data_IF_448997944515
#
_entry.id   IF_448997944515
#
_cell.length_a   1.000
_cell.length_b   1.000
_cell.length_c   1.000
_cell.angle_alpha   90.00
_cell.angle_beta   90.00
_cell.angle_gamma   90.00
#
_symmetry.space_group_name_H-M   'P 1'
#
loop_
_entity.id
_entity.type
_entity.pdbx_description
1 polymer ?
#
# COMPACT_ATOMS: atom_id res chain seq x y z
N UNK A 1 27.66 -12.78 18.31
CA UNK A 1 26.59 -13.64 17.57
C UNK A 1 26.14 -14.82 18.01
N UNK A 2 26.40 -14.85 19.77
CA UNK A 2 25.74 -16.09 20.40
C UNK A 2 24.30 -15.41 21.35
N UNK A 3 24.95 -13.99 21.71
CA UNK A 3 23.75 -13.50 22.01
C UNK A 3 22.00 -13.68 21.18
N UNK A 4 22.36 -13.29 19.87
CA UNK A 4 21.42 -12.93 18.88
C UNK A 4 20.90 -14.11 18.68
N UNK A 5 21.49 -14.72 18.60
CA UNK A 5 21.03 -16.30 18.46
C UNK A 5 20.12 -16.54 19.64
N UNK A 6 20.74 -16.19 21.05
CA UNK A 6 20.09 -16.73 22.17
C UNK A 6 18.38 -16.03 22.21
N UNK A 7 18.43 -14.50 21.64
CA UNK A 7 17.53 -13.79 21.61
C UNK A 7 16.56 -14.61 20.69
N UNK A 8 16.72 -14.65 19.60
CA UNK A 8 16.09 -15.73 18.43
C UNK A 8 15.24 -16.59 18.78
N UNK A 9 16.09 -17.61 20.23
CA UNK A 9 15.21 -18.79 20.48
C UNK A 9 14.05 -18.53 21.41
N UNK A 10 14.53 -17.34 22.16
CA UNK A 10 13.61 -16.55 23.26
C UNK A 10 12.38 -15.94 22.35
N UNK A 11 12.62 -15.48 21.67
CA UNK A 11 11.08 -14.51 20.60
C UNK A 11 10.43 -15.95 20.06
N UNK A 12 10.98 -17.35 19.73
CA UNK A 12 10.40 -18.50 19.05
C UNK A 12 9.44 -18.95 20.57
N UNK A 13 10.03 -19.20 21.80
CA UNK A 13 9.63 -19.71 22.87
C UNK A 13 8.24 -19.04 23.12
N UNK A 14 8.22 -17.36 23.44
CA UNK A 14 7.12 -16.51 23.36
C UNK A 14 6.10 -16.73 22.21
N UNK A 15 6.53 -16.95 20.85
CA UNK A 15 5.41 -17.03 19.93
C UNK A 15 4.82 -18.22 20.20
N UNK A 16 5.02 -19.25 20.27
CA UNK A 16 4.83 -20.48 20.88
C UNK A 16 4.13 -20.53 21.83
N UNK A 17 4.06 -20.16 22.44
CA UNK A 17 3.19 -20.14 24.35
C UNK A 17 2.04 -18.95 23.92
N UNK A 18 2.82 -18.05 22.73
CA UNK A 18 1.18 -17.08 22.74
C UNK A 18 0.29 -18.32 21.42
N UNK A 19 0.63 -18.59 20.62
CA UNK A 19 -0.13 -20.11 20.23
C UNK A 19 -0.32 -20.97 20.74
N UNK A 20 0.28 -21.21 22.02
CA UNK A 20 -0.65 -22.29 22.94
C UNK A 20 -1.94 -21.54 23.53
N UNK A 21 -2.09 -20.32 23.91
CA UNK A 21 -3.30 -19.54 24.60
C UNK A 21 -4.02 -19.58 23.64
N UNK A 22 -3.51 -18.89 22.25
CA UNK A 22 -4.54 -18.65 21.00
C UNK A 22 -4.14 -19.21 19.78
N UNK A 23 -4.52 -20.25 19.95
CA UNK A 23 -3.68 -21.11 18.79
C UNK A 23 -4.06 -20.33 16.93
N UNK A 24 -5.58 -19.91 17.13
CA UNK A 24 -6.06 -19.14 15.99
C UNK A 24 -5.67 -17.78 15.94
N UNK A 25 -4.91 -17.32 16.73
CA UNK A 25 -4.77 -15.81 16.42
C UNK A 25 -4.19 -15.72 15.29
N UNK A 26 -4.76 -14.81 14.41
CA UNK A 26 -4.02 -13.93 12.93
C UNK A 26 -2.99 -13.22 13.28
N UNK A 27 -3.10 -12.65 14.55
CA UNK A 27 -1.83 -11.15 14.47
C UNK A 27 -0.65 -12.51 14.73
N UNK A 28 -0.46 -13.54 16.06
CA UNK A 28 0.46 -13.89 16.37
C UNK A 28 1.26 -15.00 15.31
N UNK A 29 0.37 -15.58 14.32
CA UNK A 29 0.82 -16.36 12.96
C UNK A 29 1.46 -15.35 11.90
N UNK A 30 0.86 -14.21 11.87
CA UNK A 30 1.32 -13.04 10.70
C UNK A 30 2.76 -12.63 11.78
N UNK A 31 2.83 -11.90 12.63
CA UNK A 31 3.99 -11.49 13.21
C UNK A 31 5.07 -12.64 13.19
N UNK A 32 4.82 -13.54 13.60
CA UNK A 32 5.67 -14.85 13.47
C UNK A 32 6.33 -14.97 12.25
N UNK A 33 5.64 -15.26 11.60
CA UNK A 33 5.99 -15.55 10.03
C UNK A 33 6.58 -14.52 9.24
N UNK A 34 6.21 -13.24 9.77
CA UNK A 34 6.94 -11.68 9.01
C UNK A 34 8.67 -11.43 9.86
N UNK A 35 8.23 -12.21 10.70
CA UNK A 35 10.16 -12.03 11.77
C UNK A 35 10.54 -13.20 11.15
N UNK A 36 10.08 -14.16 10.87
CA UNK A 36 10.94 -15.52 10.55
C UNK A 36 11.70 -14.93 9.10
N UNK A 37 10.62 -14.43 8.17
CA UNK A 37 11.02 -13.95 6.84
C UNK A 37 11.91 -12.79 7.19
N UNK A 38 12.15 -11.51 7.91
CA UNK A 38 13.27 -10.76 8.17
C UNK A 38 14.51 -11.36 8.43
N UNK A 39 14.08 -12.20 9.03
CA UNK A 39 15.54 -13.17 9.67
C UNK A 39 16.31 -13.72 8.36
N UNK A 40 15.62 -14.05 7.19
CA UNK A 40 15.82 -14.96 6.24
C UNK A 40 16.00 -16.37 6.06
N UNK A 41 14.67 -17.03 7.44
CA UNK A 41 14.11 -17.87 7.66
C UNK A 41 12.80 -18.30 6.78
N UNK A 42 13.20 -18.25 5.20
CA UNK A 42 11.97 -18.01 4.13
C UNK A 42 11.20 -19.67 4.32
N UNK A 43 11.72 -21.02 4.49
CA UNK A 43 11.12 -21.87 4.29
C UNK A 43 10.04 -21.99 5.78
N UNK A 44 10.49 -21.18 6.70
CA UNK A 44 9.88 -21.37 8.42
C UNK A 44 8.56 -20.21 7.89
N UNK A 45 9.25 -19.30 7.42
CA UNK A 45 7.88 -18.12 7.01
C UNK A 45 6.93 -18.65 6.58
N UNK A 46 6.98 -19.28 5.40
CA UNK A 46 6.16 -19.79 4.11
C UNK A 46 5.00 -20.86 5.30
N UNK A 47 5.56 -21.68 5.85
CA UNK A 47 5.19 -22.39 7.11
C UNK A 47 4.14 -22.12 7.86
N UNK A 48 4.77 -21.29 8.48
CA UNK A 48 3.86 -20.44 9.66
C UNK A 48 3.02 -19.67 8.70
N UNK A 49 3.10 -18.66 7.81
CA UNK A 49 1.74 -18.20 7.14
C UNK A 49 0.54 -18.92 6.42
N UNK A 50 1.15 -20.20 6.13
CA UNK A 50 0.48 -20.97 5.00
C UNK A 50 -0.62 -21.98 6.39
N UNK A 51 0.20 -21.86 7.83
CA UNK A 51 -0.75 -22.74 8.97
C UNK A 51 -1.33 -21.29 9.58
N UNK A 52 -1.41 -20.08 9.39
CA UNK A 52 -2.15 -19.20 9.52
C UNK A 52 -3.38 -18.45 8.75
N UNK A 53 -3.12 -18.73 7.84
CA UNK A 53 -3.93 -18.69 6.02
C UNK A 53 -5.04 -19.72 6.64
N UNK A 54 -4.51 -20.99 7.09
CA UNK A 54 -5.62 -22.88 6.74
C UNK A 54 -6.82 -22.23 7.87
N UNK A 55 -5.80 -21.53 9.30
CA UNK A 55 -6.29 -21.28 10.43
C UNK A 55 -7.76 -20.11 10.48
N UNK A 56 -7.09 -19.46 9.63
CA UNK A 56 -8.09 -17.86 9.00
C UNK A 56 -8.39 -17.77 7.86
N UNK A 57 -8.97 -18.91 7.03
CA UNK A 57 -9.26 -18.16 5.47
C UNK A 57 -9.74 -16.83 5.18
N UNK A 58 -10.43 -16.27 6.02
CA UNK A 58 -11.14 -14.62 5.36
C UNK A 58 -10.18 -13.81 5.88
N UNK A 59 -8.53 -14.16 6.18
CA UNK A 59 -7.82 -13.05 6.83
C UNK A 59 -6.76 -12.30 5.72
N UNK A 60 -7.09 -11.03 4.81
CA UNK A 60 -6.21 -10.88 3.60
C UNK A 60 -5.40 -10.54 3.73
N UNK A 61 -5.16 -10.39 5.29
CA UNK A 61 -3.58 -9.73 6.11
C UNK A 61 -2.59 -10.91 5.96
N UNK A 62 -2.87 -12.11 6.10
CA UNK A 62 -2.02 -13.42 5.97
C UNK A 62 -1.75 -13.21 4.31
N UNK A 63 -2.81 -13.29 3.78
CA UNK A 63 -3.00 -13.39 2.18
C UNK A 63 -2.07 -12.97 1.60
N UNK A 64 -2.00 -11.71 2.09
CA UNK A 64 -1.13 -10.42 1.52
C UNK A 64 0.80 -11.04 2.04
N UNK A 65 0.77 -10.89 3.17
CA UNK A 65 2.27 -11.57 4.16
C UNK A 65 2.83 -12.91 3.05
N UNK A 66 1.74 -13.62 2.62
CA UNK A 66 2.33 -14.88 2.26
C UNK A 66 2.66 -14.48 0.05
N UNK A 67 1.59 -13.97 -0.27
CA UNK A 67 1.82 -13.09 -1.14
C UNK A 67 3.16 -12.54 -1.97
N UNK A 68 3.47 -11.75 -0.63
CA UNK A 68 4.74 -11.10 -0.78
C UNK A 68 6.03 -11.84 -0.70
N UNK A 69 5.84 -12.90 0.31
CA UNK A 69 7.06 -13.62 0.10
C UNK A 69 7.17 -14.35 -1.17
N UNK A 70 6.00 -15.58 -1.11
CA UNK A 70 5.98 -15.67 -2.71
C UNK A 70 6.80 -15.24 -3.78
N UNK A 71 6.41 -13.87 -4.25
CA UNK A 71 7.21 -12.78 -5.16
C UNK A 71 8.57 -12.64 -4.42
N UNK A 72 8.78 -12.27 -3.48
CA UNK A 72 10.19 -12.38 -3.05
C UNK A 72 11.20 -13.46 -3.55
N UNK A 73 10.51 -14.62 -3.24
CA UNK A 73 11.29 -15.96 -3.87
C UNK A 73 10.95 -16.24 -5.39
N UNK A 74 10.46 -14.95 -6.00
CA UNK A 74 10.33 -15.51 -7.42
C UNK A 74 9.17 -16.46 -8.07
N UNK A 75 8.42 -16.98 -6.90
CA UNK A 75 7.16 -17.76 -7.48
C UNK A 75 5.83 -16.48 -7.94
N UNK A 76 6.20 -16.17 -8.50
CA UNK A 76 5.00 -14.68 -9.22
C UNK A 76 3.10 -15.95 -9.57
N UNK A 77 3.60 -16.56 -9.51
CA UNK A 77 2.41 -16.96 -10.19
C UNK A 77 1.86 -17.33 -8.62
N UNK A 78 2.50 -18.08 -7.73
CA UNK A 78 1.50 -18.62 -6.41
C UNK A 78 1.56 -17.09 -5.85
N UNK A 79 2.39 -16.29 -5.76
CA UNK A 79 1.69 -14.86 -5.54
C UNK A 79 0.50 -14.11 -5.79
N UNK A 80 0.49 -14.12 -7.28
CA UNK A 80 -0.77 -14.16 -7.67
C UNK A 80 -1.84 -14.07 -7.51
N UNK A 81 -2.18 -15.54 -7.17
CA UNK A 81 -3.05 -16.58 -6.57
C UNK A 81 -3.50 -15.73 -5.22
N UNK A 82 -2.52 -15.66 -4.34
CA UNK A 82 -2.60 -15.04 -2.77
C UNK A 82 -2.87 -13.33 -2.94
N UNK A 83 -2.48 -12.90 -3.67
CA UNK A 83 -2.64 -11.75 -3.58
C UNK A 83 -4.54 -11.19 -4.42
N UNK A 84 -4.45 -11.67 -5.00
CA UNK A 84 -5.91 -12.14 -5.78
C UNK A 84 -6.99 -12.30 -4.89
N UNK A 85 -6.80 -13.70 -4.11
CA UNK A 85 -7.79 -13.97 -3.09
C UNK A 85 -7.81 -12.67 -1.78
N UNK A 86 -6.54 -11.86 -1.65
CA UNK A 86 -7.13 -11.47 -1.00
C UNK A 86 -7.68 -9.62 -1.43
N UNK A 87 -7.75 -9.53 -2.71
CA UNK A 87 -8.18 -8.38 -3.16
C UNK A 87 -9.79 -8.68 -3.11
N UNK A 88 -10.15 -10.06 -3.45
CA UNK A 88 -11.21 -10.56 -3.64
C UNK A 88 -12.42 -10.51 -2.23
N UNK A 89 -11.39 -11.06 -0.95
CA UNK A 89 -11.87 -11.35 0.36
C UNK A 89 -12.01 -9.28 1.01
N UNK A 90 -11.20 -8.13 0.12
CA UNK A 90 -11.32 -7.16 0.87
C UNK A 90 -10.35 -5.86 0.00
N UNK A 91 -11.65 -5.65 -1.13
CA UNK A 91 -11.37 -4.68 -2.40
C UNK A 91 -10.72 -3.16 -1.48
N UNK A 92 -10.88 -2.97 -0.40
CA UNK A 92 -10.64 -2.05 0.48
C UNK A 92 -9.25 -1.98 0.27
N UNK A 93 -8.38 -2.97 0.79
CA UNK A 93 -7.22 -2.98 0.95
C UNK A 93 -6.34 -2.65 0.20
N UNK A 94 -5.48 -1.05 0.64
CA UNK A 94 -5.09 -0.95 -0.60
C UNK A 94 -3.68 -1.48 -0.79
N UNK A 95 -3.27 -1.71 0.74
CA UNK A 95 -1.76 -1.91 0.62
C UNK A 95 -1.73 -3.54 0.14
N UNK A 96 -2.99 -4.00 0.03
CA UNK A 96 -2.63 -5.50 -1.00
C UNK A 96 -2.63 -4.85 -2.70
N UNK A 97 -3.10 -4.30 -2.70
CA UNK A 97 -2.97 -3.62 -4.27
C UNK A 97 -1.62 -3.08 -4.31
N UNK A 98 -1.25 -2.45 -3.93
CA UNK A 98 -0.16 -1.60 -3.56
C UNK A 98 1.40 -2.69 -3.54
N UNK A 99 1.33 -4.06 -2.85
CA UNK A 99 2.10 -4.77 -2.66
C UNK A 99 1.97 -5.71 -3.77
N UNK A 100 1.00 -5.92 -4.57
CA UNK A 100 1.06 -6.78 -5.80
C UNK A 100 1.36 -6.03 -6.95
N UNK A 101 1.45 -5.09 -7.14
CA UNK A 101 1.77 -4.03 -8.28
C UNK A 101 3.35 -3.67 -8.02
N UNK A 102 3.60 -3.41 -6.74
CA UNK A 102 5.59 -3.64 -6.97
C UNK A 102 6.06 -4.95 -7.20
N UNK A 103 4.97 -6.04 -6.98
CA UNK A 103 5.43 -7.55 -7.12
C UNK A 103 5.98 -7.45 -8.91
N UNK A 104 4.54 -6.91 -9.47
CA UNK A 104 4.15 -7.06 -10.94
C UNK A 104 5.51 -6.45 -11.64
N UNK A 105 5.63 -5.31 -11.04
CA UNK A 105 6.50 -4.28 -11.57
C UNK A 105 8.35 -4.48 -11.28
N UNK A 106 8.79 -5.31 -10.06
CA UNK A 106 9.42 -6.03 -9.71
C UNK A 106 9.73 -7.07 -10.85
N UNK A 107 8.65 -7.81 -11.95
CA UNK A 107 9.02 -8.75 -12.43
C UNK A 107 8.88 -8.11 -14.28
N UNK A 108 9.12 -7.10 -14.48
CA UNK A 108 8.85 -6.23 -15.17
C UNK A 108 7.59 -6.36 -15.80
N UNK A 109 6.67 -6.65 -15.34
CA UNK A 109 5.53 -6.44 -15.75
C UNK A 109 4.68 -4.83 -15.64
N UNK A 110 4.99 -4.30 -16.58
CA UNK A 110 4.89 -2.70 -16.12
C UNK A 110 3.28 -2.53 -16.36
N UNK A 111 2.64 -2.99 -17.55
CA UNK A 111 1.54 -2.48 -17.70
C UNK A 111 0.46 -3.21 -16.63
N UNK A 112 0.59 -4.57 -16.00
CA UNK A 112 0.17 -4.92 -14.86
C UNK A 112 0.06 -4.07 -13.60
N UNK A 113 1.09 -3.50 -13.50
CA UNK A 113 1.70 -3.22 -12.52
C UNK A 113 0.73 -1.84 -12.32
N UNK A 114 0.73 -0.97 -13.93
CA UNK A 114 -0.04 0.14 -13.91
C UNK A 114 -1.74 0.11 -14.03
N UNK A 115 -2.25 -0.79 -13.99
CA UNK A 115 -3.60 -1.46 -13.78
C UNK A 115 -4.01 -1.71 -12.30
N UNK A 116 -2.95 -2.02 -11.63
CA UNK A 116 -2.93 -2.66 -9.93
C UNK A 116 -3.08 -1.21 -9.12
N UNK A 117 -2.00 -0.54 -9.49
CA UNK A 117 -1.79 0.50 -9.19
C UNK A 117 -3.44 1.54 -9.05
N UNK A 118 -3.80 1.66 -10.39
CA UNK A 118 -5.06 2.51 -10.66
C UNK A 118 -6.28 2.03 -9.74
N UNK A 119 -6.62 0.48 -10.05
CA UNK A 119 -7.58 -0.29 -9.33
C UNK A 119 -7.36 0.15 -7.93
N UNK A 120 -6.43 0.06 -7.13
CA UNK A 120 -6.18 0.11 -6.17
C UNK A 120 -6.15 1.77 -5.16
N UNK A 121 -6.36 2.63 -5.66
CA UNK A 121 -6.25 3.77 -6.24
C UNK A 121 -7.89 4.35 -6.15
N UNK A 122 -8.42 3.79 -6.87
CA UNK A 122 -10.18 3.78 -7.12
C UNK A 122 -10.81 3.10 -6.04
N UNK A 123 -10.22 2.30 -5.34
CA UNK A 123 -11.34 2.06 -4.34
C UNK A 123 -11.35 2.93 -3.46
N UNK A 124 -10.60 3.42 -3.30
CA UNK A 124 -10.46 4.48 -1.90
C UNK A 124 -9.33 6.15 -2.47
N UNK A 125 -9.69 7.25 -3.20
CA UNK A 125 -8.55 7.75 -3.68
C UNK A 125 -8.18 8.80 -2.39
N UNK A 126 -9.48 9.10 -1.72
CA UNK A 126 -9.02 9.88 -0.79
C UNK A 126 -8.38 9.39 0.75
N UNK A 127 -8.39 8.71 0.79
CA UNK A 127 -7.80 7.34 2.18
C UNK A 127 -6.36 8.16 1.65
N UNK A 128 -5.69 7.75 3.69
CA UNK A 128 -4.44 8.01 3.63
C UNK A 128 -3.22 7.20 2.70
N UNK A 129 -3.76 5.60 2.48
CA UNK A 129 -3.09 4.13 2.19
C UNK A 129 -3.13 4.64 0.88
N UNK A 130 -3.85 5.81 -0.23
CA UNK A 130 -3.58 5.93 -1.48
C UNK A 130 -2.51 6.52 -2.02
N UNK A 131 -2.07 7.84 -0.84
CA UNK A 131 -0.89 8.45 -1.23
C UNK A 131 0.14 7.35 -0.99
N UNK A 132 0.57 6.24 -0.84
CA UNK A 132 1.71 4.95 -0.82
C UNK A 132 1.42 4.67 -2.19
N UNK A 133 0.22 4.50 -2.75
CA UNK A 133 -0.15 3.72 -4.29
C UNK A 133 0.43 4.83 -5.23
N UNK A 134 -0.19 5.95 -4.99
CA UNK A 134 0.36 7.46 -5.65
C UNK A 134 1.61 7.58 -6.13
N UNK A 135 2.40 7.15 -4.54
CA UNK A 135 3.69 7.62 -4.60
C UNK A 135 4.38 6.89 -5.35
N UNK A 136 4.41 4.78 -5.38
CA UNK A 136 5.16 4.28 -5.69
C UNK A 136 4.49 4.13 -7.28
N UNK A 137 3.28 4.57 -7.61
CA UNK A 137 3.24 4.26 -9.43
C UNK A 137 3.74 6.00 -9.88
N UNK A 138 4.04 6.72 -9.01
CA UNK A 138 5.22 8.02 -9.17
C UNK A 138 6.35 7.81 -9.72
N UNK A 139 7.10 6.48 -8.68
CA UNK A 139 8.14 6.22 -9.03
C UNK A 139 8.08 5.47 -10.13
N UNK A 140 7.01 4.11 -10.79
CA UNK A 140 7.38 4.02 -11.28
C UNK A 140 7.22 4.68 -12.87
N UNK A 141 6.59 5.22 -13.22
CA UNK A 141 6.44 6.48 -14.52
C UNK A 141 7.60 6.90 -14.33
N UNK A 142 8.42 7.53 -13.27
CA UNK A 142 9.88 8.50 -13.57
C UNK A 142 10.54 7.43 -13.57
N UNK A 143 10.51 6.38 -13.54
CA UNK A 143 11.87 5.12 -14.28
C UNK A 143 11.45 4.86 -15.45
N UNK A 144 10.19 4.76 -15.68
CA UNK A 144 9.87 4.86 -17.40
C UNK A 144 9.76 5.93 -18.25
N UNK A 145 10.24 7.40 -18.06
CA UNK A 145 10.67 8.28 -18.71
C UNK A 145 9.11 8.61 -18.73
N UNK A 146 8.13 8.64 -17.94
CA UNK A 146 6.88 9.41 -17.82
C UNK A 146 7.10 10.68 -17.21
N UNK A 147 7.99 11.55 -17.31
CA UNK A 147 7.82 12.80 -16.14
C UNK A 147 6.93 13.38 -15.83
N UNK A 148 6.08 13.91 -16.76
CA UNK A 148 4.78 14.82 -16.83
C UNK A 148 3.81 14.11 -15.93
N UNK A 149 3.25 12.25 -15.68
CA UNK A 149 2.67 11.46 -15.06
C UNK A 149 3.33 11.33 -13.64
N UNK A 150 4.53 11.28 -13.81
CA UNK A 150 5.17 11.42 -12.29
C UNK A 150 4.84 12.72 -11.59
N UNK A 151 4.96 13.68 -12.24
CA UNK A 151 4.85 14.94 -11.40
C UNK A 151 3.64 14.64 -11.31
N UNK A 152 2.17 14.40 -11.61
CA UNK A 152 0.77 14.85 -11.14
C UNK A 152 1.02 13.61 -10.68
N UNK A 153 1.36 12.37 -10.40
CA UNK A 153 0.99 11.23 -8.98
C UNK A 153 1.60 11.71 -7.82
N UNK A 154 2.50 12.44 -7.96
CA UNK A 154 3.41 12.73 -6.58
C UNK A 154 2.44 13.66 -5.80
N UNK A 155 2.28 14.58 -6.91
CA UNK A 155 0.89 16.19 -6.76
C UNK A 155 -0.03 14.91 -6.20
N UNK A 156 -0.85 14.27 -6.47
CA UNK A 156 -1.39 13.65 -5.66
C UNK A 156 -1.56 12.85 -4.28
N UNK A 157 -0.25 12.31 -4.39
CA UNK A 157 0.25 11.52 -3.09
C UNK A 157 0.14 12.87 -2.12
N UNK A 158 1.17 13.94 -2.45
CA UNK A 158 1.04 14.81 -1.27
C UNK A 158 0.00 15.32 -0.86
N UNK A 159 -1.27 15.55 -1.75
CA UNK A 159 -1.84 16.51 -1.54
C UNK A 159 -3.42 15.37 -0.40
N UNK A 160 -2.67 13.41 -0.88
CA UNK A 160 -3.44 12.91 0.23
C UNK A 160 -3.09 12.59 1.79
N UNK A 161 -1.56 13.01 1.97
CA UNK A 161 -0.75 12.88 2.87
C UNK A 161 0.12 13.38 2.92
N UNK A 162 -0.18 14.90 3.08
CA UNK A 162 0.76 15.99 3.33
C UNK A 162 1.76 16.23 4.37
N UNK A 163 1.90 14.99 5.74
CA UNK A 163 2.69 15.14 6.14
C UNK A 163 3.86 13.55 6.24
N UNK A 164 3.61 13.11 4.92
CA UNK A 164 4.61 12.36 4.73
C UNK A 164 6.15 12.99 3.78
N UNK A 165 6.91 13.29 4.54
CA UNK A 165 8.64 13.89 4.37
C UNK A 165 8.81 12.88 2.86
N UNK A 166 8.77 11.42 3.18
CA UNK A 166 9.43 10.96 2.50
C UNK A 166 8.84 10.82 1.01
N UNK A 167 7.51 10.86 0.78
CA UNK A 167 6.68 11.47 -0.71
C UNK A 167 7.62 12.93 -1.25
N UNK A 168 7.45 13.71 -0.03
CA UNK A 168 8.33 14.91 -1.05
C UNK A 168 9.61 15.12 -1.26
N UNK A 169 10.25 13.90 -0.63
CA UNK A 169 11.93 14.23 -0.65
C UNK A 169 12.18 13.34 -1.78
N UNK A 170 11.37 12.18 -2.29
CA UNK A 170 11.17 11.48 -3.12
C UNK A 170 10.72 12.32 -4.32
N UNK A 171 9.99 13.21 -4.22
CA UNK A 171 9.30 13.96 -5.82
C UNK A 171 10.42 14.44 -5.92
N UNK A 172 11.32 15.49 -5.16
CA UNK A 172 12.81 16.37 -5.31
C UNK A 172 13.41 16.07 -5.90
N UNK A 173 13.83 14.32 -5.03
CA UNK A 173 15.02 13.53 -5.90
C UNK A 173 14.91 13.43 -7.32
N UNK A 174 13.60 13.18 -7.70
CA UNK A 174 13.33 13.11 -9.06
C UNK A 174 13.44 14.05 -9.95
N UNK A 175 13.00 15.32 -9.73
CA UNK A 175 13.20 16.53 -9.85
C UNK A 175 14.86 16.92 -10.16
N UNK A 176 15.49 16.88 -9.32
CA UNK A 176 17.14 16.86 -9.02
C UNK A 176 17.37 15.44 -10.61
N UNK A 177 17.23 14.83 -10.70
CA UNK A 177 17.53 13.69 -11.38
C UNK A 177 16.85 14.13 -13.47
N UNK A 178 16.14 14.62 -13.04
CA UNK A 178 15.61 15.70 -14.21
C UNK A 178 16.65 16.84 -14.35
N UNK A 179 17.61 17.61 -13.39
CA UNK A 179 18.04 18.14 -13.91
C UNK A 179 17.60 19.87 -13.55
N UNK A 180 16.33 19.34 -13.01
CA UNK A 180 15.57 20.69 -11.96
C UNK A 180 15.63 20.73 -10.86
N UNK A 181 16.67 21.46 -10.19
CA UNK A 181 17.39 21.82 -9.60
C UNK A 181 16.65 22.85 -8.59
N UNK A 182 16.07 23.83 -9.30
CA UNK A 182 15.43 24.84 -8.76
C UNK A 182 13.71 24.24 -8.44
N UNK A 183 12.92 23.48 -9.21
CA UNK A 183 11.96 22.93 -8.23
C UNK A 183 12.21 21.96 -7.52
N UNK A 184 13.17 21.33 -7.56
CA UNK A 184 13.70 20.45 -6.30
C UNK A 184 13.71 20.68 -4.92
N UNK A 185 14.03 22.19 -5.30
CA UNK A 185 14.56 23.28 -4.04
C UNK A 185 13.23 23.75 -3.54
N UNK A 186 12.03 23.82 -4.27
CA UNK A 186 10.97 24.65 -4.11
C UNK A 186 10.22 23.67 -3.49
N UNK A 187 9.93 21.95 -3.84
CA UNK A 187 9.51 21.16 -3.25
C UNK A 187 9.90 20.50 -1.79
N UNK A 188 11.11 20.68 -1.49
CA UNK A 188 11.71 20.77 -0.41
C UNK A 188 11.36 22.07 0.46
N UNK A 189 11.42 22.91 0.28
CA UNK A 189 10.83 24.27 1.06
C UNK A 189 9.35 24.29 1.22
N UNK A 190 8.67 23.68 0.15
CA UNK A 190 7.00 23.20 0.66
C UNK A 190 6.92 22.36 1.70
N UNK A 191 7.88 21.06 1.41
CA UNK A 191 7.85 19.98 2.88
C UNK A 191 7.90 20.25 4.35
N UNK A 192 9.20 21.49 3.81
CA UNK A 192 9.50 22.09 5.56
C UNK A 192 8.51 22.95 5.72
N UNK A 193 7.63 23.76 5.14
CA UNK A 193 6.73 24.48 5.88
C UNK A 193 5.80 23.79 6.12
N UNK A 194 5.55 22.54 5.36
CA UNK A 194 3.99 21.95 5.91
C UNK A 194 4.40 20.86 7.02
N UNK A 195 5.65 20.54 7.14
CA UNK A 195 6.17 19.87 8.44
C UNK A 195 6.31 20.74 9.61
N UNK A 196 6.47 22.23 9.66
CA UNK A 196 6.50 23.08 10.50
C UNK A 196 4.57 23.49 10.92
N UNK A 197 3.89 23.66 9.78
CA UNK A 197 2.03 23.82 9.83
C UNK A 197 2.06 22.38 10.98
N UNK A 198 2.35 21.30 10.36
CA UNK A 198 1.89 19.87 11.67
C UNK A 198 2.02 20.14 12.25
N UNK A 199 3.35 20.61 12.82
CA UNK A 199 4.18 20.40 14.51
C UNK A 199 3.24 21.69 15.12
N UNK A 200 2.57 22.91 14.50
CA UNK A 200 2.16 23.65 15.60
C UNK A 200 0.39 23.68 16.02
N UNK A 201 0.16 22.27 15.46
CA UNK A 201 -1.14 21.88 15.87
C UNK A 201 -2.90 22.55 15.43
N UNK A 202 -2.09 22.79 14.21
CA UNK A 202 -3.84 23.93 12.99
C UNK A 202 -4.26 21.65 12.19
N UNK A 203 -5.38 21.33 12.81
CA UNK A 203 -6.04 20.30 12.44
C UNK A 203 -7.03 21.10 11.33
N UNK A 204 -6.70 21.24 10.71
CA UNK A 204 -7.26 21.74 9.43
C UNK A 204 -7.50 20.72 8.35
N UNK A 205 -8.56 19.38 8.91
CA UNK A 205 -8.48 18.34 8.28
C UNK A 205 -10.19 18.48 7.22
N UNK A 206 -10.19 19.91 6.31
CA UNK A 206 -10.84 20.47 5.25
C UNK A 206 -9.97 19.78 3.76
N UNK A 207 -10.59 18.57 3.47
CA UNK A 207 -9.86 18.19 2.09
C UNK A 207 -10.59 18.73 0.88
N UNK A 208 -9.88 19.19 0.18
CA UNK A 208 -10.17 20.13 -0.66
C UNK A 208 -10.99 18.94 -1.71
N UNK A 209 -11.99 18.87 -1.57
CA UNK A 209 -13.59 17.62 -2.47
C UNK A 209 -13.60 17.98 -3.34
N UNK A 210 -12.75 18.64 -4.17
CA UNK A 210 -13.21 18.88 -5.75
C UNK A 210 -12.05 18.41 -7.16
N UNK A 211 -10.84 17.89 -6.44
CA UNK A 211 -9.62 17.80 -7.32
C UNK A 211 -9.87 16.30 -7.60
N UNK A 212 -9.91 16.04 -6.99
CA UNK A 212 -9.49 13.85 -7.16
C UNK A 212 -10.13 13.43 -8.70
N UNK A 213 -11.19 13.60 -8.82
CA UNK A 213 -12.35 13.00 -10.08
C UNK A 213 -11.61 13.35 -11.11
N UNK A 214 -11.46 14.82 -11.31
CA UNK A 214 -11.14 15.16 -12.86
C UNK A 214 -9.94 14.73 -12.95
N UNK A 215 -8.88 14.51 -12.01
CA UNK A 215 -7.39 13.97 -11.96
C UNK A 215 -7.33 12.79 -12.30
N UNK A 216 -7.90 12.00 -11.70
CA UNK A 216 -8.12 10.64 -11.78
C UNK A 216 -8.67 10.21 -13.46
N UNK A 217 -9.50 10.56 -13.81
CA UNK A 217 -10.37 10.92 -15.18
C UNK A 217 -9.72 10.91 -16.08
N UNK A 218 -8.47 12.12 -15.89
CA UNK A 218 -7.31 12.57 -16.51
C UNK A 218 -6.42 11.97 -16.91
N UNK A 219 -5.90 11.03 -15.59
CA UNK A 219 -4.92 10.21 -15.39
C UNK A 219 -5.25 8.79 -16.67
N UNK A 220 -6.63 8.52 -16.49
CA UNK A 220 -7.40 7.14 -16.95
C UNK A 220 -7.17 7.57 -18.64
N UNK A 221 -7.59 8.32 -18.99
CA UNK A 221 -7.41 9.44 -20.60
C UNK A 221 -6.04 9.28 -21.02
N UNK A 222 -5.20 9.89 -19.88
CA UNK A 222 -3.75 9.74 -20.51
C UNK A 222 -2.70 8.68 -20.91
N UNK A 223 -3.45 7.77 -19.93
CA UNK A 223 -3.01 5.97 -20.10
C UNK A 223 -3.68 5.04 -21.14
N UNK A 224 -4.75 5.48 -21.48
CA UNK A 224 -5.68 4.99 -22.41
C UNK A 224 -6.37 3.33 -21.84
N UNK A 225 -6.45 3.59 -20.62
CA UNK A 225 -7.39 2.69 -19.64
C UNK A 225 -8.53 3.40 -19.48
N UNK A 226 -9.42 2.23 -19.69
CA UNK A 226 -10.88 3.05 -19.26
C UNK A 226 -10.67 2.56 -18.19
N UNK A 227 -11.67 3.51 -17.28
CA UNK A 227 -12.04 3.51 -15.99
C UNK A 227 -12.93 2.23 -15.69
N UNK A 228 -12.28 1.82 -14.57
CA UNK A 228 -13.10 0.53 -14.45
C UNK A 228 -14.78 1.20 -13.71
N UNK A 229 -15.34 0.04 -14.62
CA UNK A 229 -17.10 0.48 -14.57
C UNK A 229 -17.72 0.10 -13.29
N UNK A 230 -17.73 1.22 -12.17
CA UNK A 230 -18.65 1.24 -10.99
C UNK A 230 -19.56 0.34 -11.46
N UNK A 231 -20.11 -1.05 -11.07
CA UNK A 231 -21.21 -1.05 -10.65
C UNK A 231 -22.44 -0.05 -9.76
N UNK A 232 -23.61 0.50 -10.64
CA UNK A 232 -24.36 1.51 -10.22
C UNK A 232 -24.59 0.77 -8.90
N UNK A 233 -24.69 -0.70 -8.54
CA UNK A 233 -25.08 -1.19 -7.51
C UNK A 233 -23.95 -1.07 -6.18
N UNK A 234 -22.54 -0.96 -6.83
CA UNK A 234 -21.85 -0.37 -5.76
C UNK A 234 -21.97 0.75 -4.90
N UNK A 235 -21.68 1.60 -5.84
CA UNK A 235 -22.24 3.03 -4.81
C UNK A 235 -23.42 3.58 -4.64
N UNK A 236 -24.70 2.54 -4.07
CA UNK A 236 -25.35 2.29 -3.45
C UNK A 236 -25.09 1.50 -2.00
N UNK A 237 -24.35 0.95 -2.09
CA UNK A 237 -24.06 -0.27 -1.09
C UNK A 237 -22.59 0.69 0.03
N UNK A 238 -21.96 1.48 -0.42
CA UNK A 238 -21.38 2.82 -0.31
C UNK A 238 -21.86 3.38 0.89
N UNK A 239 -23.12 4.18 0.30
CA UNK A 239 -23.73 5.08 0.84
C UNK A 239 -24.65 4.34 1.79
N UNK A 240 -24.94 3.48 1.99
CA UNK A 240 -25.90 2.64 2.75
C UNK A 240 -25.05 2.39 4.15
N UNK A 241 -23.62 2.16 3.69
CA UNK A 241 -22.39 1.98 5.34
C UNK A 241 -22.60 3.41 5.89
N UNK A 242 -22.06 4.24 5.88
CA UNK A 242 -21.83 5.41 6.19
C UNK A 242 -23.31 5.84 6.75
N UNK A 243 -24.89 5.48 6.52
CA UNK A 243 -25.64 5.68 6.99
C UNK A 243 -26.05 4.23 8.23
N UNK A 244 -25.48 3.24 8.23
CA UNK A 244 -26.18 2.72 9.54
C UNK A 244 -24.83 2.71 10.91
N UNK A 245 -23.53 3.60 10.49
CA UNK A 245 -22.68 3.68 11.88
C UNK A 245 -22.87 4.92 12.29
N UNK A 246 -24.24 6.04 11.86
CA UNK A 246 -24.87 7.40 12.32
C UNK A 246 -25.50 6.62 13.37
N UNK A 247 -26.40 5.68 13.05
CA UNK A 247 -27.75 5.26 13.74
C UNK A 247 -27.59 4.71 14.77
N UNK A 248 -26.27 4.06 15.05
CA UNK A 248 -26.14 3.16 16.41
C UNK A 248 -25.15 3.83 17.64
N UNK A 249 -25.61 5.32 17.31
CA UNK A 249 -25.11 6.34 18.91
C UNK A 249 -26.03 7.39 19.48
N UNK A 250 -27.38 6.47 19.22
CA UNK A 250 -28.04 6.98 19.98
C UNK A 250 -28.76 5.74 21.00
#
# INVERSE_FOLDING_TARGET
MEDQAGDEEQARKLFQKGLMVAPKSKYIWLAWGTWEAKLGYVDRAKELLAKGCKLNPLDPYLLQALAKLEAEQGDLEAARKYFDQGTVLDPTHQANWNAWAMAEWRAGEIDRARNLFQRGVWVNPKHINAANLFHAWGVLESREGNISLARQLFKCAVNVNKSSERIWLTWAMMEENQGDDIRAIEIRNMCSQRMAEASVGETDLSPAAGTFRPLIETLSSLLGLEAPRVSTEEEERFDSTELSEAELMY
#
